data_IF_800178840567
#
_entry.id   IF_800178840567
#
_cell.length_a   1.000
_cell.length_b   1.000
_cell.length_c   1.000
_cell.angle_alpha   90.00
_cell.angle_beta   90.00
_cell.angle_gamma   90.00
#
_symmetry.space_group_name_H-M   'P 1'
#
loop_
_entity.id
_entity.type
_entity.pdbx_description
1 polymer ?
#
# COMPACT_ATOMS: atom_id res chain seq x y z
N UNK A 1 14.07 29.93 -3.23
CA UNK A 1 14.03 29.09 -2.55
C UNK A 1 13.55 27.97 -3.40
N UNK A 2 13.80 27.10 -4.17
CA UNK A 2 13.10 25.61 -5.34
C UNK A 2 14.42 24.51 -5.27
N UNK A 3 15.21 24.64 -4.92
CA UNK A 3 16.73 23.90 -5.60
C UNK A 3 16.91 22.13 -5.02
N UNK A 4 16.18 21.84 -3.84
CA UNK A 4 16.43 21.11 -2.89
C UNK A 4 14.87 20.14 -2.88
N UNK A 5 13.83 20.66 -3.62
CA UNK A 5 13.07 20.04 -3.71
C UNK A 5 12.78 18.96 -4.75
N UNK A 6 13.20 19.05 -6.16
CA UNK A 6 13.37 18.38 -7.45
C UNK A 6 14.52 17.43 -6.81
N UNK A 7 16.09 17.78 -6.06
CA UNK A 7 17.13 16.56 -5.44
C UNK A 7 16.19 15.35 -4.60
N UNK A 8 14.96 15.97 -4.24
CA UNK A 8 14.27 14.97 -2.79
C UNK A 8 13.74 14.50 -3.44
N UNK A 9 12.74 14.82 -4.42
CA UNK A 9 11.81 14.17 -5.05
C UNK A 9 12.64 12.54 -5.89
N UNK A 10 13.93 13.11 -6.59
CA UNK A 10 14.51 11.85 -7.65
C UNK A 10 14.96 10.78 -6.52
N UNK A 11 15.79 11.54 -5.28
CA UNK A 11 16.18 10.28 -4.63
C UNK A 11 14.69 9.70 -3.65
N UNK A 12 14.09 10.26 -3.54
CA UNK A 12 12.69 9.62 -2.87
C UNK A 12 12.25 8.41 -4.49
N UNK A 13 11.58 9.12 -5.10
CA UNK A 13 11.41 7.96 -6.46
C UNK A 13 12.49 6.92 -6.78
N UNK A 14 13.71 7.40 -6.64
CA UNK A 14 14.51 6.12 -7.11
C UNK A 14 14.68 5.03 -6.10
N UNK A 15 14.24 5.42 -4.58
CA UNK A 15 14.26 3.97 -3.38
C UNK A 15 12.89 3.77 -3.44
N UNK A 16 11.78 4.02 -4.05
CA UNK A 16 11.17 3.48 -4.46
C UNK A 16 11.32 2.48 -5.55
N UNK A 17 11.64 3.06 -6.73
CA UNK A 17 12.34 2.07 -7.70
C UNK A 17 13.19 0.62 -7.61
N UNK A 18 14.01 1.01 -6.52
CA UNK A 18 15.00 -0.05 -5.93
C UNK A 18 14.30 -0.68 -4.50
N UNK A 19 12.94 -0.50 -4.22
CA UNK A 19 12.43 -1.29 -3.31
C UNK A 19 11.33 -2.00 -3.82
N UNK A 20 10.91 -1.51 -5.22
CA UNK A 20 10.12 -2.67 -6.36
C UNK A 20 10.86 -3.67 -6.52
N UNK A 21 12.01 -3.00 -6.86
CA UNK A 21 12.66 -4.69 -7.40
C UNK A 21 13.41 -5.61 -6.33
N UNK A 22 12.50 -5.45 -5.31
CA UNK A 22 12.69 -6.40 -4.38
C UNK A 22 14.55 -6.14 -3.52
N UNK A 23 13.96 -6.49 -2.15
CA UNK A 23 15.46 -6.90 -1.33
C UNK A 23 16.07 -8.10 -1.66
N UNK A 24 17.32 -7.87 -1.90
CA UNK A 24 18.07 -9.72 -1.51
C UNK A 24 17.16 -10.53 -0.23
N UNK A 25 17.17 -11.68 -0.22
CA UNK A 25 17.13 -12.51 0.58
C UNK A 25 18.38 -12.98 1.20
N UNK A 26 18.18 -12.86 2.40
CA UNK A 26 19.82 -12.68 3.17
C UNK A 26 19.61 -14.19 4.31
N UNK A 27 20.72 -15.14 4.15
CA UNK A 27 20.80 -16.27 5.05
C UNK A 27 20.75 -15.58 6.49
N UNK A 28 21.01 -16.45 7.62
CA UNK A 28 21.19 -16.01 8.93
C UNK A 28 22.82 -15.39 9.15
N UNK A 29 23.44 -15.84 8.10
CA UNK A 29 25.07 -15.44 8.18
C UNK A 29 24.94 -13.88 7.59
N UNK A 30 23.71 -13.41 6.88
CA UNK A 30 24.04 -12.32 6.44
C UNK A 30 24.19 -11.77 4.82
N UNK A 31 24.41 -13.39 4.01
CA UNK A 31 24.75 -13.48 2.85
C UNK A 31 23.54 -13.82 2.31
N UNK A 32 23.54 -13.09 1.10
CA UNK A 32 22.91 -13.47 0.27
C UNK A 32 22.32 -14.58 -0.97
N UNK A 33 20.85 -14.91 -0.60
CA UNK A 33 20.64 -16.03 -1.10
C UNK A 33 20.70 -16.35 -2.65
N UNK A 34 21.19 -16.78 -3.37
CA UNK A 34 21.22 -17.38 -4.42
C UNK A 34 20.79 -18.62 -5.06
N UNK A 35 19.44 -18.56 -5.77
CA UNK A 35 19.05 -19.68 -6.48
C UNK A 35 20.30 -20.67 -6.90
N UNK A 36 20.30 -22.25 -6.79
CA UNK A 36 21.57 -23.14 -7.58
C UNK A 36 21.23 -23.02 -8.45
N UNK A 37 19.73 -22.90 -9.64
CA UNK A 37 19.43 -23.28 -10.61
C UNK A 37 19.78 -22.34 -11.83
N UNK A 38 19.33 -20.81 -11.71
CA UNK A 38 19.98 -19.85 -12.26
C UNK A 38 21.42 -18.81 -11.41
N UNK A 39 21.61 -19.01 -10.50
CA UNK A 39 23.16 -18.08 -10.13
C UNK A 39 22.40 -16.93 -9.98
N UNK A 40 21.39 -16.48 -9.57
CA UNK A 40 20.40 -15.50 -9.49
C UNK A 40 20.36 -14.91 -7.76
N UNK A 41 20.14 -13.91 -7.35
CA UNK A 41 19.91 -13.63 -6.15
C UNK A 41 18.96 -13.65 -5.81
N UNK A 42 18.22 -14.59 -5.14
CA UNK A 42 16.79 -14.27 -4.68
C UNK A 42 16.19 -13.06 -4.08
N UNK A 43 15.50 -12.19 -4.49
CA UNK A 43 14.83 -10.74 -3.82
C UNK A 43 13.53 -11.38 -3.15
N UNK A 44 13.54 -10.77 -2.18
CA UNK A 44 11.95 -11.09 -1.72
C UNK A 44 11.00 -10.10 -1.94
N UNK A 45 9.98 -10.77 -1.96
CA UNK A 45 8.69 -9.74 -2.10
C UNK A 45 8.24 -8.40 -1.42
N UNK A 46 7.94 -7.06 -2.03
CA UNK A 46 8.62 -5.88 -1.42
C UNK A 46 6.92 -6.16 -0.55
N UNK A 47 6.80 -5.67 0.74
CA UNK A 47 5.97 -5.58 1.57
C UNK A 47 4.58 -4.74 1.24
N UNK A 48 3.61 -5.14 1.90
CA UNK A 48 2.70 -4.80 1.52
C UNK A 48 2.36 -3.62 2.25
N UNK A 49 3.14 -2.96 3.32
CA UNK A 49 3.16 -1.78 3.35
C UNK A 49 3.73 -0.56 2.53
N UNK A 50 4.75 -1.16 2.02
CA UNK A 50 5.96 -0.50 1.29
C UNK A 50 4.88 -0.19 -0.31
N UNK A 51 3.99 -1.40 -0.63
CA UNK A 51 3.19 -0.99 -1.98
C UNK A 51 2.10 -0.37 -1.31
N UNK A 52 1.69 0.21 -0.47
CA UNK A 52 0.69 1.00 -0.11
C UNK A 52 1.26 2.53 -0.32
N UNK A 53 2.41 2.59 0.26
CA UNK A 53 3.34 4.04 0.30
C UNK A 53 3.44 4.16 -1.73
N UNK A 54 3.86 3.27 -1.92
CA UNK A 54 4.18 3.56 -3.73
C UNK A 54 2.60 3.81 -4.31
N UNK A 55 1.41 3.20 -4.10
CA UNK A 55 0.23 3.05 -4.39
C UNK A 55 -0.14 4.21 -4.28
N UNK A 56 -0.06 5.44 -2.61
CA UNK A 56 -0.43 6.66 -2.43
C UNK A 56 0.82 7.37 -3.17
N UNK A 57 1.39 7.44 -3.30
CA UNK A 57 2.28 8.53 -4.21
C UNK A 57 1.96 8.26 -5.51
N UNK A 58 1.81 7.48 -6.21
CA UNK A 58 1.21 7.58 -7.44
C UNK A 58 -0.65 8.22 -7.70
N UNK A 59 -0.68 7.78 -6.72
CA UNK A 59 -2.23 8.38 -6.60
C UNK A 59 -2.00 10.09 -6.76
N UNK A 60 -1.28 10.37 -5.79
CA UNK A 60 -1.08 12.03 -5.36
C UNK A 60 -0.60 12.13 -6.50
N UNK A 61 0.44 11.70 -6.80
CA UNK A 61 1.44 12.32 -8.95
C UNK A 61 0.39 12.23 -9.66
N UNK A 62 -0.50 11.42 -10.09
CA UNK A 62 -1.40 11.49 -11.27
C UNK A 62 -2.52 11.92 -11.07
N UNK A 63 -3.05 12.19 -10.27
CA UNK A 63 -4.44 12.62 -9.26
C UNK A 63 -4.32 13.66 -8.31
N UNK A 64 -3.85 14.40 -8.07
CA UNK A 64 -4.01 15.46 -6.66
C UNK A 64 -5.37 15.69 -6.53
N UNK A 65 -6.10 15.74 -7.13
CA UNK A 65 -7.56 16.14 -7.13
C UNK A 65 -8.27 14.77 -6.55
N UNK A 66 -8.25 13.38 -7.00
CA UNK A 66 -8.31 12.17 -6.71
C UNK A 66 -8.65 11.91 -5.34
N UNK A 67 -10.25 12.45 -4.69
CA UNK A 67 -10.85 12.46 -3.89
C UNK A 67 -10.15 11.66 -2.57
N UNK A 68 -9.44 12.02 -1.44
CA UNK A 68 -9.11 10.72 -0.63
C UNK A 68 -10.45 10.16 -0.71
N UNK A 69 -11.13 8.99 -0.42
CA UNK A 69 -12.07 8.02 -0.45
C UNK A 69 -12.02 8.31 1.06
N UNK A 70 -13.76 9.01 1.44
CA UNK A 70 -13.68 9.03 2.82
C UNK A 70 -13.67 8.59 3.57
N UNK A 71 -12.69 8.10 4.36
CA UNK A 71 -12.78 7.47 5.51
C UNK A 71 -13.64 7.01 5.95
N UNK A 72 -14.65 5.43 5.89
CA UNK A 72 -15.39 5.51 7.01
C UNK A 72 -15.88 5.87 7.79
N UNK A 73 -16.81 6.95 7.82
CA UNK A 73 -17.38 7.65 9.36
C UNK A 73 -17.67 6.51 9.66
N UNK A 74 -16.61 6.59 11.24
CA UNK A 74 -16.86 5.99 12.66
C UNK A 74 -18.63 5.60 12.85
N UNK A 75 -19.14 4.23 12.90
CA UNK A 75 -20.27 4.29 13.23
C UNK A 75 -21.42 3.75 11.85
N UNK A 76 -21.28 3.71 10.54
CA UNK A 76 -22.00 3.19 9.70
C UNK A 76 -21.51 2.22 9.64
N UNK A 77 -22.55 0.75 9.44
CA UNK A 77 -22.59 -0.13 8.94
C UNK A 77 -22.51 -0.29 7.14
N UNK A 78 -21.47 -1.33 7.11
CA UNK A 78 -21.20 -1.42 5.69
C UNK A 78 -21.20 -2.72 4.91
N UNK A 79 -21.63 -2.82 3.34
CA UNK A 79 -21.56 -4.34 2.80
C UNK A 79 -23.41 -5.32 2.93
N UNK A 80 -23.15 -5.93 3.32
CA UNK A 80 -24.53 -7.58 4.16
C UNK A 80 -25.26 -6.92 5.26
N UNK A 81 -24.60 -5.98 6.12
CA UNK A 81 -25.12 -5.55 7.20
C UNK A 81 -26.08 -4.02 6.94
N UNK A 82 -25.67 -3.19 6.04
CA UNK A 82 -26.52 -2.51 5.77
C UNK A 82 -27.13 -3.01 4.87
N UNK A 83 -27.45 -3.25 3.85
CA UNK A 83 -28.54 -4.62 3.78
C UNK A 83 -29.51 -5.07 4.57
N UNK A 84 -29.16 -5.61 5.58
CA UNK A 84 -29.86 -6.31 6.38
C UNK A 84 -30.77 -5.69 7.24
N UNK A 85 -29.95 -4.20 7.80
CA UNK A 85 -30.76 -3.02 8.11
C UNK A 85 -31.87 -2.07 8.10
N UNK A 86 -31.84 -2.25 6.18
CA UNK A 86 -32.90 -2.10 5.94
C UNK A 86 -33.64 -2.72 5.18
N UNK A 87 -33.72 -4.27 5.72
CA UNK A 87 -34.94 -5.32 5.90
C UNK A 87 -35.34 -5.24 6.87
N UNK A 88 -34.92 -5.53 8.03
CA UNK A 88 -35.30 -4.82 9.21
C UNK A 88 -34.76 -3.74 10.08
N UNK A 89 -35.49 -2.34 9.91
CA UNK A 89 -34.70 -1.22 11.00
C UNK A 89 -34.73 -1.66 12.51
N UNK A 90 -33.18 -2.00 13.08
CA UNK A 90 -33.09 -2.43 14.45
C UNK A 90 -34.04 -1.23 15.51
N UNK A 91 -35.29 -1.82 15.80
CA UNK A 91 -36.39 -1.34 16.60
C UNK A 91 -37.53 -1.49 16.27
N UNK A 92 -38.00 -2.58 15.47
CA UNK A 92 -39.43 -2.98 14.74
C UNK A 92 -39.16 -4.15 15.73
N UNK A 93 -39.33 -4.18 16.51
CA UNK A 93 -39.68 -5.41 17.41
C UNK A 93 -41.55 -5.35 17.39
N UNK A 94 -42.10 -6.76 16.65
CA UNK A 94 -43.41 -6.50 17.01
C UNK A 94 -43.77 -7.17 18.68
N UNK A 95 -44.36 -6.33 19.32
CA UNK A 95 -44.98 -7.30 21.38
C UNK A 95 -45.41 -8.13 21.00
#
# INVERSE_FOLDING_TARGET
>A
MSDNRTTIQQKFEKCLLDGLEGRPVLTKDGTPVTDPGTGEILKDTPDSSFLSVVRAYLKDLLDPNAKKDPLPKTGQAQGMLAQFEKRMPFGARPN
#
